data_IF_508064005083
#
_entry.id   IF_508064005083
#
_cell.length_a   1.000
_cell.length_b   1.000
_cell.length_c   1.000
_cell.angle_alpha   90.00
_cell.angle_beta   90.00
_cell.angle_gamma   90.00
#
_symmetry.space_group_name_H-M   'P 1'
#
loop_
_entity.id
_entity.type
_entity.pdbx_description
1 polymer ?
#
# COMPACT_ATOMS: atom_id res chain seq x y z
N UNK A 1 12.87 16.50 -9.89
CA UNK A 1 11.96 16.00 -8.96
C UNK A 1 11.30 14.64 -10.03
N UNK A 2 11.51 13.59 -9.71
CA UNK A 2 11.02 12.52 -10.35
C UNK A 2 9.81 11.51 -9.03
N UNK A 3 8.95 11.13 -9.71
CA UNK A 3 8.08 10.49 -8.31
C UNK A 3 8.48 9.00 -9.28
N UNK A 4 8.59 8.21 -7.56
CA UNK A 4 9.00 6.95 -6.83
C UNK A 4 7.73 6.55 -6.81
N UNK A 5 6.46 6.67 -6.30
CA UNK A 5 5.33 6.07 -6.39
C UNK A 5 4.49 6.34 -7.05
N UNK A 6 3.71 4.82 -7.64
CA UNK A 6 2.79 4.62 -8.25
C UNK A 6 1.34 5.55 -8.56
N UNK A 7 0.68 5.60 -9.39
CA UNK A 7 -0.87 6.37 -9.05
C UNK A 7 -1.43 5.13 -8.29
N UNK A 8 -1.39 4.04 -8.61
CA UNK A 8 -1.74 2.63 -7.80
C UNK A 8 -2.45 2.51 -6.76
N UNK A 9 -1.30 3.42 -6.14
CA UNK A 9 -1.21 3.28 -4.18
C UNK A 9 -3.37 4.31 -4.43
N UNK A 10 -3.68 5.33 -4.95
CA UNK A 10 -4.90 6.03 -4.93
C UNK A 10 -6.18 5.19 -5.36
N UNK A 11 -5.82 4.01 -6.42
CA UNK A 11 -7.04 3.04 -6.36
C UNK A 11 -7.24 2.21 -5.38
N UNK A 12 -6.06 1.27 -4.97
CA UNK A 12 -6.21 0.94 -3.54
C UNK A 12 -6.75 0.72 -2.42
N UNK A 13 -6.19 2.63 -2.44
CA UNK A 13 -6.56 3.23 -1.30
C UNK A 13 -8.44 3.39 -0.67
N UNK A 14 -9.09 3.78 -2.33
CA UNK A 14 -9.97 4.82 -2.38
C UNK A 14 -10.88 3.47 -3.35
N UNK A 15 -10.64 2.76 -4.55
CA UNK A 15 -11.53 2.23 -5.47
C UNK A 15 -11.60 0.99 -4.58
N UNK A 16 -10.94 -0.02 -4.47
CA UNK A 16 -10.70 -0.92 -3.91
C UNK A 16 -11.69 -1.51 -2.24
N UNK A 17 -11.69 -0.60 -1.67
CA UNK A 17 -12.44 -0.36 -0.34
C UNK A 17 -13.69 -0.31 -0.90
N UNK A 18 -14.01 0.87 -1.94
CA UNK A 18 -15.56 1.23 -2.03
C UNK A 18 -16.21 0.07 -2.93
N UNK A 19 -15.42 -0.56 -3.59
CA UNK A 19 -15.79 -1.48 -4.61
C UNK A 19 -15.94 -2.88 -4.11
N UNK A 20 -15.26 -3.41 -2.95
CA UNK A 20 -15.50 -4.71 -1.92
C UNK A 20 -17.03 -4.19 -1.24
N UNK A 21 -17.02 -3.58 -0.23
CA UNK A 21 -18.07 -3.05 0.44
C UNK A 21 -19.36 -2.94 -0.17
N UNK A 22 -19.32 -1.93 -1.95
CA UNK A 22 -20.21 -1.85 -2.38
C UNK A 22 -21.02 -3.06 -2.40
N UNK A 23 -19.99 -3.68 -3.34
CA UNK A 23 -20.51 -5.13 -3.94
C UNK A 23 -21.20 -6.02 -2.62
N UNK A 24 -20.22 -6.20 -1.64
CA UNK A 24 -20.68 -6.98 -0.86
C UNK A 24 -22.42 -6.37 -0.13
N UNK A 25 -22.25 -5.23 -0.37
CA UNK A 25 -23.85 -4.59 0.17
C UNK A 25 -24.68 -5.11 -0.74
N UNK A 26 -24.71 -4.84 -1.79
CA UNK A 26 -25.12 -5.36 -3.57
C UNK A 26 -25.60 -6.85 -3.25
N UNK A 27 -24.53 -7.89 -3.10
CA UNK A 27 -24.89 -9.28 -2.89
C UNK A 27 -25.62 -9.61 -1.61
N UNK A 28 -25.51 -8.79 -0.79
CA UNK A 28 -25.99 -9.40 0.39
C UNK A 28 -27.98 -8.85 0.53
N UNK A 29 -27.82 -7.84 0.14
CA UNK A 29 -28.79 -7.15 -0.58
C UNK A 29 -30.01 -8.06 -1.49
N UNK A 30 -29.27 -8.19 -1.88
CA UNK A 30 -29.84 -9.20 -3.32
C UNK A 30 -30.08 -10.51 -2.45
N UNK A 31 -29.39 -11.09 -2.06
CA UNK A 31 -29.49 -12.62 -1.19
C UNK A 31 -30.80 -12.64 -0.23
N UNK A 32 -30.76 -11.70 0.46
CA UNK A 32 -31.80 -11.30 1.88
C UNK A 32 -33.26 -11.11 0.79
N UNK A 33 -33.34 -10.32 -0.13
CA UNK A 33 -34.68 -9.72 -0.80
C UNK A 33 -35.37 -11.28 -1.55
N UNK A 34 -33.93 -11.79 -2.34
CA UNK A 34 -34.68 -13.40 -2.55
C UNK A 34 -35.27 -14.00 -1.53
N UNK A 35 -33.94 -14.27 -0.42
CA UNK A 35 -34.67 -15.02 1.01
C UNK A 35 -36.04 -14.80 1.04
N UNK A 36 -36.88 -13.64 1.45
CA UNK A 36 -37.74 -13.12 2.06
C UNK A 36 -38.76 -13.26 0.36
N UNK A 37 -38.43 -13.19 -0.23
CA UNK A 37 -39.37 -13.73 -1.97
C UNK A 37 -40.11 -15.36 -1.72
N UNK A 38 -38.92 -16.10 -1.57
CA UNK A 38 -38.63 -17.60 -1.18
C UNK A 38 -39.41 -18.08 0.22
N UNK A 39 -39.81 -17.02 0.94
CA UNK A 39 -40.11 -17.76 2.05
C UNK A 39 -39.58 -18.87 2.84
N UNK A 40 -37.95 -18.53 2.88
CA UNK A 40 -37.03 -19.73 3.02
C UNK A 40 -36.11 -18.73 3.90
N UNK A 41 -36.40 -19.21 5.29
CA UNK A 41 -36.01 -18.33 7.23
C UNK A 41 -34.60 -19.31 6.72
N UNK A 42 -34.27 -20.41 6.35
CA UNK A 42 -33.09 -21.14 6.49
C UNK A 42 -31.55 -20.37 5.69
N UNK A 43 -31.92 -19.65 4.84
CA UNK A 43 -31.50 -18.66 3.98
C UNK A 43 -30.95 -17.37 4.81
N UNK A 44 -31.46 -17.04 5.83
CA UNK A 44 -31.02 -15.80 6.76
C UNK A 44 -30.10 -16.27 8.18
N UNK A 45 -30.12 -17.53 8.16
CA UNK A 45 -28.82 -17.94 8.73
C UNK A 45 -27.47 -17.81 8.46
N UNK A 46 -27.63 -17.58 7.09
CA UNK A 46 -26.13 -17.15 6.44
C UNK A 46 -25.71 -16.08 6.43
N UNK A 47 -26.41 -14.87 7.28
CA UNK A 47 -26.41 -13.89 7.06
C UNK A 47 -24.68 -13.77 7.99
N UNK A 48 -24.58 -14.10 9.07
CA UNK A 48 -23.18 -14.05 9.16
C UNK A 48 -21.97 -13.96 8.61
N UNK A 49 -22.14 -14.51 7.63
CA UNK A 49 -20.91 -15.30 7.09
C UNK A 49 -20.44 -13.77 6.50
N UNK A 50 -21.07 -13.22 5.20
CA UNK A 50 -21.03 -12.03 4.43
C UNK A 50 -20.48 -10.57 6.03
N UNK A 51 -21.11 -10.32 6.77
CA UNK A 51 -20.66 -9.48 8.04
C UNK A 51 -18.65 -10.00 9.03
N UNK A 52 -19.03 -11.40 8.67
CA UNK A 52 -17.62 -12.03 9.25
C UNK A 52 -16.56 -11.24 7.89
N UNK A 53 -17.16 -11.79 6.54
CA UNK A 53 -16.16 -11.58 5.70
C UNK A 53 -15.81 -9.83 5.14
N UNK A 54 -17.06 -8.83 5.74
CA UNK A 54 -16.78 -7.45 6.04
C UNK A 54 -15.78 -6.95 6.66
N UNK A 55 -15.96 -7.68 7.94
CA UNK A 55 -14.77 -7.32 9.15
C UNK A 55 -13.56 -7.85 9.03
N UNK A 56 -13.53 -9.04 8.10
CA UNK A 56 -11.98 -9.38 7.99
C UNK A 56 -11.49 -8.71 6.73
N UNK A 57 -11.90 -7.82 6.01
CA UNK A 57 -11.79 -7.18 4.94
C UNK A 57 -11.17 -5.80 5.26
N UNK A 58 -11.96 -4.88 6.19
CA UNK A 58 -11.42 -4.02 6.88
C UNK A 58 -10.50 -4.04 7.44
N UNK A 59 -10.16 -5.24 8.81
CA UNK A 59 -8.92 -5.76 9.20
C UNK A 59 -7.54 -5.60 8.27
N UNK A 60 -8.12 -6.87 6.96
CA UNK A 60 -6.80 -6.77 6.28
C UNK A 60 -6.45 -5.49 5.52
N UNK A 61 -7.39 -4.66 4.68
CA UNK A 61 -7.61 -3.42 3.98
C UNK A 61 -6.95 -2.44 5.31
N UNK A 62 -7.06 -2.07 6.48
CA UNK A 62 -6.52 -1.29 7.56
C UNK A 62 -5.05 -1.82 7.94
N UNK A 63 -4.63 -3.31 8.07
CA UNK A 63 -3.35 -3.12 8.30
C UNK A 63 -2.39 -3.35 6.49
N UNK A 64 -3.29 -3.26 5.65
CA UNK A 64 -2.40 -3.21 4.65
C UNK A 64 -2.32 -1.70 4.20
N UNK A 65 -3.30 -0.95 3.79
CA UNK A 65 -2.88 0.27 3.92
C UNK A 65 -2.32 1.48 4.70
N UNK A 66 -2.56 1.21 5.89
CA UNK A 66 -2.32 2.55 7.05
C UNK A 66 -0.99 2.73 6.94
N UNK A 67 -0.17 1.37 6.55
CA UNK A 67 1.20 1.71 6.88
C UNK A 67 2.19 2.24 5.26
N UNK A 68 1.01 2.55 4.53
CA UNK A 68 1.67 2.49 3.25
C UNK A 68 1.54 4.19 2.91
N UNK A 69 2.46 4.89 2.66
CA UNK A 69 2.28 6.02 2.03
C UNK A 69 2.01 6.48 0.71
N UNK A 70 1.12 7.77 0.55
CA UNK A 70 0.70 7.96 -0.86
C UNK A 70 1.77 8.20 -1.60
N UNK A 71 2.76 9.53 -1.59
CA UNK A 71 3.33 9.33 -2.48
C UNK A 71 4.62 9.85 -2.15
N UNK A 72 6.02 9.40 -2.65
CA UNK A 72 7.36 9.46 -2.45
C UNK A 72 7.55 9.82 -3.44
N UNK A 73 8.76 10.93 -3.77
CA UNK A 73 9.26 12.04 -4.80
C UNK A 73 10.76 11.99 -4.34
N UNK A 74 11.32 11.98 -5.29
CA UNK A 74 12.88 11.91 -5.25
C UNK A 74 13.35 13.16 -5.75
N UNK A 75 14.03 14.12 -4.34
CA UNK A 75 14.46 15.71 -5.26
C UNK A 75 15.94 15.99 -4.56
N UNK A 76 16.41 15.18 -6.02
CA UNK A 76 18.31 15.14 -5.50
C UNK A 76 18.64 14.09 -4.37
N UNK A 77 19.07 14.97 -2.91
CA UNK A 77 19.17 14.04 -1.69
C UNK A 77 18.84 13.49 -0.89
N UNK A 78 17.20 14.40 -1.68
CA UNK A 78 16.24 14.06 0.01
C UNK A 78 14.94 13.42 -0.98
N UNK A 79 14.29 12.88 -0.34
CA UNK A 79 12.98 12.09 -0.55
C UNK A 79 12.02 12.60 0.31
N UNK A 80 11.18 12.89 -0.91
CA UNK A 80 9.82 14.21 -0.44
C UNK A 80 8.73 13.08 -0.08
N UNK A 81 8.15 12.73 1.09
CA UNK A 81 7.07 11.44 1.40
C UNK A 81 5.82 12.28 1.61
N UNK A 82 4.82 12.13 1.15
CA UNK A 82 3.72 12.84 0.95
C UNK A 82 2.39 11.46 2.05
N UNK A 83 2.11 12.21 2.94
CA UNK A 83 1.12 11.31 3.51
C UNK A 83 -0.09 11.91 3.57
N UNK A 84 -1.35 11.61 2.99
CA UNK A 84 -2.86 12.78 2.75
C UNK A 84 -2.11 14.39 2.72
N UNK A 85 -2.13 14.85 3.32
CA UNK A 85 -2.15 16.63 3.25
C UNK A 85 -0.86 17.29 3.87
N UNK A 86 -0.09 16.24 4.62
CA UNK A 86 0.96 16.62 5.07
C UNK A 86 2.39 15.77 3.95
N UNK A 87 3.43 17.12 4.12
CA UNK A 87 4.80 16.49 3.19
C UNK A 87 5.86 16.47 3.96
N UNK A 88 6.38 15.44 4.32
CA UNK A 88 7.73 15.41 4.71
C UNK A 88 9.15 14.84 4.00
N UNK A 89 9.92 15.68 4.63
CA UNK A 89 11.50 15.27 3.87
C UNK A 89 12.40 14.66 4.80
N UNK A 90 13.10 13.74 3.84
CA UNK A 90 13.90 12.74 4.46
C UNK A 90 15.42 12.80 3.69
N UNK A 91 16.21 12.82 4.12
CA UNK A 91 17.54 12.88 4.03
C UNK A 91 17.93 11.51 3.33
N UNK A 92 18.24 11.36 1.85
CA UNK A 92 18.89 10.00 1.68
C UNK A 92 19.90 9.16 2.47
N UNK A 93 20.74 10.29 2.99
CA UNK A 93 22.01 9.59 4.18
C UNK A 93 21.00 8.83 5.45
N UNK A 94 20.07 9.32 5.49
CA UNK A 94 19.23 9.13 6.53
C UNK A 94 18.69 7.12 6.32
N UNK A 95 18.61 6.93 5.21
CA UNK A 95 17.93 6.05 4.88
C UNK A 95 19.01 4.66 5.29
N UNK A 96 18.84 3.45 5.83
CA UNK A 96 19.63 2.39 6.36
C UNK A 96 19.27 1.69 5.33
N UNK A 97 18.19 1.36 5.15
CA UNK A 97 18.18 -0.21 4.58
C UNK A 97 16.39 -0.10 3.43
N UNK A 98 16.56 -0.39 1.97
CA UNK A 98 15.83 -0.29 1.30
C UNK A 98 14.98 -1.89 1.16
N UNK A 99 13.54 -2.22 1.38
CA UNK A 99 13.40 -3.66 1.06
C UNK A 99 12.36 -3.82 0.07
N UNK A 100 12.46 -4.10 -0.72
CA UNK A 100 11.07 -4.66 -1.62
C UNK A 100 10.71 -5.79 -1.99
N UNK A 101 9.63 -5.74 -1.12
CA UNK A 101 8.35 -7.20 -1.17
C UNK A 101 7.23 -6.84 -2.49
N UNK A 102 8.23 -7.97 -3.31
CA UNK A 102 6.98 -8.40 -4.28
C UNK A 102 6.16 -9.59 -3.91
N UNK A 103 6.58 -10.07 -3.18
CA UNK A 103 5.66 -11.69 -2.42
C UNK A 103 4.30 -10.91 -1.68
N UNK A 104 4.02 -9.95 -1.54
CA UNK A 104 2.77 -9.23 -1.00
C UNK A 104 2.22 -8.75 -2.68
N UNK A 105 0.50 -8.91 -2.75
CA UNK A 105 0.15 -7.94 -3.65
C UNK A 105 -0.60 -7.10 -3.28
N UNK A 106 -0.54 -5.42 -3.41
CA UNK A 106 0.61 -5.11 -4.05
C UNK A 106 1.83 -4.97 -3.63
N UNK A 107 2.78 -5.19 -4.76
CA UNK A 107 4.28 -5.02 -4.43
C UNK A 107 4.44 -3.30 -3.65
N UNK A 108 5.55 -3.44 -2.39
CA UNK A 108 5.73 -2.60 -2.04
C UNK A 108 7.35 -2.50 -1.27
N UNK A 109 7.90 -1.07 -1.30
CA UNK A 109 9.33 -1.03 -0.78
C UNK A 109 9.05 -0.58 0.33
N UNK A 110 9.45 -0.66 1.47
CA UNK A 110 9.85 0.00 2.83
C UNK A 110 11.37 0.32 2.99
N UNK A 111 11.11 1.16 3.26
CA UNK A 111 12.37 1.97 3.90
C UNK A 111 12.57 2.32 5.28
N UNK A 112 14.19 1.67 5.34
CA UNK A 112 14.04 1.95 6.97
C UNK A 112 14.69 3.46 7.36
N UNK A 113 14.63 4.06 8.30
CA UNK A 113 14.83 5.24 9.10
C UNK A 113 16.35 4.98 9.84
N UNK A 114 17.09 5.60 9.87
CA UNK A 114 18.55 5.58 10.93
C UNK A 114 17.63 6.70 11.79
N UNK A 115 17.03 7.81 11.92
CA UNK A 115 16.78 8.96 12.36
C UNK A 115 15.40 8.74 12.38
N UNK A 116 14.43 8.57 13.29
CA UNK A 116 13.51 8.32 13.36
C UNK A 116 12.42 9.22 13.05
N UNK A 117 11.55 10.00 11.53
CA UNK A 117 11.06 11.04 11.58
C UNK A 117 9.99 10.67 12.14
N UNK A 118 9.97 12.44 12.95
CA UNK A 118 8.75 12.28 14.07
C UNK A 118 7.12 12.41 13.53
N UNK A 119 6.74 12.11 12.47
CA UNK A 119 5.73 11.93 11.82
C UNK A 119 5.82 10.49 10.63
N UNK A 120 6.73 10.35 10.82
CA UNK A 120 6.58 9.05 9.69
C UNK A 120 7.02 7.65 10.38
N UNK A 121 7.87 7.91 11.45
CA UNK A 121 8.30 6.83 12.38
C UNK A 121 9.75 5.94 11.96
N UNK A 122 9.91 4.94 11.89
CA UNK A 122 10.78 4.82 11.42
C UNK A 122 10.74 3.44 10.01
N UNK A 123 10.12 3.52 9.59
CA UNK A 123 9.57 2.91 8.21
C UNK A 123 8.98 3.29 7.63
N UNK A 124 8.90 3.47 6.42
CA UNK A 124 7.97 4.16 5.42
C UNK A 124 7.72 3.50 4.15
N UNK A 125 6.60 2.69 3.90
CA UNK A 125 6.13 1.87 3.05
C UNK A 125 5.91 2.80 1.77
N UNK A 126 6.21 2.14 0.74
CA UNK A 126 5.21 2.84 -0.54
C UNK A 126 5.11 1.88 -1.89
N UNK A 127 3.99 2.11 -2.63
CA UNK A 127 4.56 0.91 -3.68
C UNK A 127 5.10 1.79 -4.88
N UNK A 128 5.96 0.86 -5.28
CA UNK A 128 6.69 1.81 -6.46
C UNK A 128 6.32 1.77 -7.83
N UNK A 129 6.54 2.95 -8.22
CA UNK A 129 6.13 3.38 -9.07
C UNK A 129 6.75 2.18 -11.01
N UNK A 130 6.21 1.27 -11.10
CA UNK A 130 7.40 -0.18 -11.73
C UNK A 130 5.81 -0.54 -12.22
N UNK A 131 5.82 -1.72 -12.85
CA UNK A 131 5.39 -2.83 -13.53
C UNK A 131 4.75 -3.65 -13.17
N UNK A 132 3.16 -3.50 -12.91
CA UNK A 132 2.85 -4.54 -11.72
C UNK A 132 2.07 -5.61 -12.93
N UNK A 133 2.98 -6.33 -13.15
CA UNK A 133 3.01 -7.34 -14.38
C UNK A 133 3.28 -9.04 -13.76
N UNK A 134 2.57 -9.95 -13.57
CA UNK A 134 2.94 -11.42 -13.36
C UNK A 134 4.56 -11.59 -13.36
N UNK A 135 5.30 -11.15 -14.70
CA UNK A 135 7.02 -11.48 -14.57
C UNK A 135 7.93 -10.56 -13.73
N UNK A 136 7.04 -9.56 -13.49
CA UNK A 136 7.46 -8.59 -12.67
C UNK A 136 8.14 -8.36 -11.11
N UNK A 137 7.33 -10.01 -11.01
CA UNK A 137 7.85 -11.07 -9.01
C UNK A 137 9.44 -11.22 -9.61
N UNK A 138 9.91 -11.43 -10.37
CA UNK A 138 11.21 -11.80 -10.29
C UNK A 138 12.54 -11.17 -10.61
N UNK A 139 12.09 -9.26 -11.03
CA UNK A 139 13.21 -8.67 -10.99
C UNK A 139 13.11 -7.71 -10.22
N UNK A 140 14.58 -7.60 -9.69
CA UNK A 140 14.45 -6.51 -8.80
C UNK A 140 13.83 -4.72 -9.15
N UNK A 141 13.39 -4.33 -8.70
CA UNK A 141 12.41 -3.27 -8.98
C UNK A 141 13.57 -2.05 -9.23
N UNK A 142 13.09 -1.45 -10.56
CA UNK A 142 13.92 -0.70 -10.94
C UNK A 142 14.45 0.54 -10.32
N UNK A 143 13.17 0.74 -9.26
CA UNK A 143 12.79 1.91 -8.47
C UNK A 143 14.06 1.56 -7.32
N UNK A 144 13.69 0.27 -6.49
CA UNK A 144 15.06 -0.16 -5.65
C UNK A 144 16.03 -0.13 -5.78
N UNK A 145 16.30 -0.32 -7.02
CA UNK A 145 18.02 -0.85 -7.36
C UNK A 145 18.72 0.59 -7.67
N UNK A 146 17.67 1.54 -8.14
CA UNK A 146 18.34 2.76 -8.53
C UNK A 146 18.73 3.46 -6.91
N UNK A 147 17.43 3.51 -5.82
CA UNK A 147 17.59 4.03 -4.69
C UNK A 147 18.86 3.36 -3.74
N UNK A 148 19.27 1.99 -4.08
CA UNK A 148 20.11 1.22 -3.36
C UNK A 148 21.64 1.96 -4.30
N UNK A 149 21.51 2.32 -4.84
CA UNK A 149 22.83 2.50 -5.72
C UNK A 149 23.05 3.93 -5.47
N UNK A 150 22.16 4.84 -5.50
CA UNK A 150 22.01 5.92 -4.87
C UNK A 150 22.49 6.81 -3.27
N UNK A 151 22.27 5.51 -2.74
CA UNK A 151 22.61 5.62 -1.16
C UNK A 151 23.92 4.99 -0.77
N UNK A 152 24.25 4.02 -1.90
CA UNK A 152 25.73 3.59 -1.57
C UNK A 152 26.88 4.70 -2.09
N UNK A 153 26.43 5.14 -3.25
CA UNK A 153 27.21 6.65 -4.01
C UNK A 153 27.57 7.47 -3.07
N UNK A 154 26.07 7.88 -2.40
CA UNK A 154 26.32 8.93 -1.27
C UNK A 154 27.39 8.35 0.06
N UNK A 155 26.92 7.11 0.69
CA UNK A 155 28.52 6.78 1.52
C UNK A 155 29.31 6.29 1.24
N UNK A 156 29.48 6.27 -0.26
CA UNK A 156 31.07 5.59 -1.10
C UNK A 156 32.05 7.11 -1.17
N UNK A 157 31.24 8.23 -0.72
CA UNK A 157 32.04 9.54 -1.04
C UNK A 157 32.72 9.82 0.75
N UNK A 158 34.05 9.27 0.41
CA UNK A 158 34.69 9.64 2.01
C UNK A 158 34.27 11.58 2.06
N UNK A 159 33.93 12.01 2.75
CA UNK A 159 34.10 13.06 3.66
C UNK A 159 35.28 14.03 3.19
#
# INVERSE_FOLDING_TARGET
>A
MQRLSSPSTFFYKRVFPVFWFGFLTVWTVGWTCGSVLTHNLKMLAALPGPVIMALFGFWLFKTLLFDLVDEVWLDGNHLVVKCRDESSRIDLANVINVNASAMTNPPRITLTLRTESPRLGKAVAFIPAGRSGLFALFKPNPVASDLIERIDTLRGRPA
#
